data_IF_097711155315
#
_entry.id   IF_097711155315
#
_cell.length_a   1.000
_cell.length_b   1.000
_cell.length_c   1.000
_cell.angle_alpha   90.00
_cell.angle_beta   90.00
_cell.angle_gamma   90.00
#
_symmetry.space_group_name_H-M   'P 1'
#
loop_
_entity.id
_entity.type
_entity.pdbx_description
1 polymer ?
#
# COMPACT_ATOMS: atom_id res chain seq x y z
N UNK A 1 27.11 21.10 22.30
CA UNK A 1 25.80 22.09 22.65
C UNK A 1 26.03 23.73 22.10
N UNK A 2 27.76 23.81 22.17
CA UNK A 2 27.85 25.28 21.47
C UNK A 2 28.14 24.90 20.20
N UNK A 3 27.62 23.93 19.20
CA UNK A 3 28.06 24.01 17.79
C UNK A 3 26.64 24.44 17.54
N UNK A 4 25.18 23.87 18.27
CA UNK A 4 23.92 24.85 17.48
C UNK A 4 24.17 25.48 17.77
N UNK A 5 24.47 26.77 18.77
CA UNK A 5 24.46 28.15 19.05
C UNK A 5 24.85 28.72 18.26
N UNK A 6 26.27 28.37 17.49
CA UNK A 6 27.11 29.16 16.71
C UNK A 6 26.57 29.08 15.19
N UNK A 7 25.64 28.09 15.20
CA UNK A 7 24.74 28.10 13.39
C UNK A 7 23.57 28.77 13.53
N UNK A 8 22.78 29.04 14.55
CA UNK A 8 21.72 29.70 14.38
C UNK A 8 22.56 31.18 14.50
N UNK A 9 23.19 31.59 14.90
CA UNK A 9 23.83 33.30 14.76
C UNK A 9 24.23 33.35 13.81
N UNK A 10 24.84 32.15 13.01
CA UNK A 10 25.86 32.45 11.81
C UNK A 10 24.08 32.58 10.69
N UNK A 11 23.09 32.46 10.77
CA UNK A 11 21.86 32.03 10.19
C UNK A 11 21.12 33.59 10.39
N UNK A 12 21.10 34.00 11.42
CA UNK A 12 21.00 35.23 11.87
C UNK A 12 21.22 36.43 11.55
N UNK A 13 22.64 36.28 11.32
CA UNK A 13 23.45 37.31 10.81
C UNK A 13 23.38 37.58 9.34
N UNK A 14 23.18 35.75 8.56
CA UNK A 14 23.07 36.02 7.06
C UNK A 14 21.59 36.78 6.75
N UNK A 15 20.26 36.20 7.62
CA UNK A 15 19.08 36.95 7.30
C UNK A 15 18.99 38.32 7.28
N UNK A 16 19.67 38.93 8.17
CA UNK A 16 19.58 40.09 8.86
C UNK A 16 20.76 41.04 7.45
N UNK A 17 21.63 40.84 6.84
CA UNK A 17 22.44 40.75 5.79
C UNK A 17 21.86 40.59 4.74
N UNK A 18 20.80 39.78 4.08
CA UNK A 18 19.59 39.77 3.32
C UNK A 18 19.03 40.23 3.48
N UNK A 19 17.91 40.98 4.25
CA UNK A 19 17.40 41.92 4.65
C UNK A 19 17.78 43.49 4.48
N UNK A 20 18.65 43.56 4.76
CA UNK A 20 19.42 45.03 4.69
C UNK A 20 19.63 45.43 3.12
N UNK A 21 20.05 44.42 2.12
CA UNK A 21 20.90 44.45 1.10
C UNK A 21 19.04 44.38 -0.06
N UNK A 22 18.19 43.85 0.60
CA UNK A 22 17.05 43.95 -0.14
C UNK A 22 15.94 45.32 0.00
N UNK A 23 16.31 45.92 1.32
CA UNK A 23 16.11 46.99 1.92
C UNK A 23 16.73 48.38 0.72
N UNK A 24 18.09 48.14 0.45
CA UNK A 24 18.82 49.06 -0.09
C UNK A 24 19.05 48.85 -1.81
N UNK A 25 17.82 47.98 -1.91
CA UNK A 25 17.84 47.47 -3.45
C UNK A 25 16.25 47.92 -3.98
N UNK A 26 15.26 47.56 -3.24
CA UNK A 26 14.35 49.33 -3.22
C UNK A 26 14.46 50.35 -3.02
N UNK A 27 15.01 51.05 -2.03
CA UNK A 27 15.18 51.76 -1.86
C UNK A 27 16.12 52.74 -3.34
N UNK A 28 16.93 51.85 -4.15
CA UNK A 28 17.79 52.45 -5.34
C UNK A 28 16.67 52.27 -6.62
N UNK A 29 15.89 51.00 -6.22
CA UNK A 29 14.76 50.73 -7.45
C UNK A 29 13.74 51.70 -8.01
N UNK A 30 13.40 52.44 -6.53
CA UNK A 30 12.08 53.28 -6.49
C UNK A 30 12.17 54.49 -5.76
N UNK A 31 13.06 56.07 -6.86
CA UNK A 31 13.01 57.05 -6.37
C UNK A 31 12.20 57.66 -5.50
N UNK A 32 11.11 57.40 -5.58
CA UNK A 32 9.92 57.97 -5.51
C UNK A 32 9.50 57.43 -4.14
N UNK A 33 9.87 56.30 -3.92
CA UNK A 33 9.54 55.43 -2.49
C UNK A 33 9.92 55.95 -0.99
N UNK A 34 10.63 57.42 -1.13
CA UNK A 34 11.05 57.85 0.26
C UNK A 34 9.74 58.64 0.62
N UNK A 35 8.54 59.07 -0.21
CA UNK A 35 6.96 59.41 0.27
C UNK A 35 6.03 59.08 0.91
N UNK A 36 6.49 57.21 0.60
CA UNK A 36 6.03 56.37 0.70
C UNK A 36 6.22 55.49 2.12
N UNK A 37 7.44 55.65 2.26
CA UNK A 37 8.61 55.55 3.88
C UNK A 37 7.92 56.29 4.99
N UNK A 38 7.51 55.56 6.03
CA UNK A 38 6.80 56.38 7.04
C UNK A 38 7.71 57.28 8.03
N UNK A 39 7.85 58.59 8.43
CA UNK A 39 8.91 59.53 8.29
C UNK A 39 8.99 59.59 9.95
N UNK A 40 8.21 58.82 10.23
CA UNK A 40 8.40 58.42 12.29
C UNK A 40 8.60 56.58 12.36
N UNK A 41 9.31 56.87 13.15
CA UNK A 41 10.19 55.35 14.02
C UNK A 41 8.89 54.32 14.52
N UNK A 42 7.38 54.85 14.73
CA UNK A 42 6.89 54.27 15.23
C UNK A 42 6.17 53.08 14.03
N UNK A 43 5.64 54.19 12.65
CA UNK A 43 4.70 53.59 11.72
C UNK A 43 6.34 52.97 10.96
N UNK A 44 7.60 52.73 11.00
CA UNK A 44 8.55 51.98 10.45
C UNK A 44 8.31 51.05 10.58
N UNK A 45 8.13 50.29 12.59
CA UNK A 45 7.85 49.26 13.17
C UNK A 45 6.41 48.51 12.82
N UNK A 46 5.45 49.52 12.96
CA UNK A 46 4.15 48.77 11.99
C UNK A 46 4.26 48.44 10.63
N UNK A 47 4.91 48.33 9.78
CA UNK A 47 5.48 48.39 8.22
C UNK A 47 6.02 46.81 8.25
N UNK A 48 7.31 46.68 9.37
CA UNK A 48 7.89 45.74 9.36
C UNK A 48 7.13 44.76 10.11
N UNK A 49 6.61 45.07 11.37
CA UNK A 49 5.13 44.00 11.85
C UNK A 49 4.59 43.55 11.12
N UNK A 50 3.95 44.46 9.65
CA UNK A 50 3.13 44.11 8.66
C UNK A 50 3.64 42.52 7.63
N UNK A 51 4.87 43.02 7.32
CA UNK A 51 5.58 41.91 6.26
C UNK A 51 6.05 41.23 7.04
N UNK A 52 6.29 40.98 8.24
CA UNK A 52 6.75 39.89 9.33
C UNK A 52 5.76 39.17 9.50
N UNK A 53 4.53 40.03 9.60
CA UNK A 53 3.27 39.45 10.06
C UNK A 53 2.42 38.13 8.56
N UNK A 54 2.85 39.17 7.38
CA UNK A 54 2.67 38.29 5.97
C UNK A 54 3.58 37.33 6.07
N UNK A 55 5.16 37.64 6.07
CA UNK A 55 5.73 36.22 5.83
C UNK A 55 5.81 35.48 6.87
N UNK A 56 5.11 35.35 8.15
CA UNK A 56 4.89 34.38 8.92
C UNK A 56 3.09 33.66 8.59
N UNK A 57 2.90 33.52 7.88
CA UNK A 57 1.55 33.46 7.36
C UNK A 57 1.75 32.96 6.37
N UNK A 58 2.81 33.27 5.45
CA UNK A 58 3.50 32.37 4.41
C UNK A 58 4.37 30.94 4.41
N UNK A 59 5.36 31.22 5.54
CA UNK A 59 5.23 30.34 5.98
C UNK A 59 4.81 29.14 7.05
N UNK A 60 3.57 29.55 7.37
CA UNK A 60 2.62 28.91 8.38
C UNK A 60 1.86 27.93 7.06
N UNK A 61 1.43 28.35 6.27
CA UNK A 61 0.65 28.02 5.02
C UNK A 61 1.62 26.89 4.16
N UNK A 62 2.80 27.45 4.01
CA UNK A 62 4.42 26.12 3.22
C UNK A 62 3.86 24.97 3.96
N UNK A 63 4.21 25.41 5.47
CA UNK A 63 4.73 24.20 6.09
C UNK A 63 3.65 23.21 6.49
N UNK A 64 1.98 23.73 6.54
CA UNK A 64 1.02 23.35 6.70
C UNK A 64 0.88 22.08 5.47
N UNK A 65 0.79 23.06 4.19
CA UNK A 65 0.80 22.21 3.16
C UNK A 65 2.09 21.36 2.67
N UNK A 66 3.01 21.49 3.10
CA UNK A 66 3.88 20.01 3.42
C UNK A 66 3.52 19.10 4.14
N UNK A 67 3.64 19.56 5.23
CA UNK A 67 2.99 18.40 6.17
C UNK A 67 1.47 17.29 5.66
N UNK A 68 0.92 18.68 4.75
CA UNK A 68 -0.39 17.71 4.32
C UNK A 68 -0.05 16.81 3.36
N UNK A 69 0.92 17.10 2.30
CA UNK A 69 1.62 16.18 1.26
C UNK A 69 2.11 15.36 1.58
N UNK A 70 3.35 15.60 3.07
CA UNK A 70 3.63 14.32 3.63
C UNK A 70 2.99 13.25 3.91
N UNK A 71 1.59 13.57 4.85
CA UNK A 71 1.08 12.60 5.44
C UNK A 71 0.22 11.76 4.21
N UNK A 72 -0.32 12.44 3.14
CA UNK A 72 -1.07 12.29 2.14
C UNK A 72 -0.15 10.82 1.29
N UNK A 73 0.96 11.13 1.50
CA UNK A 73 2.22 10.33 1.30
C UNK A 73 2.27 8.99 1.89
N UNK A 74 2.54 9.08 3.26
CA UNK A 74 2.38 8.27 4.51
C UNK A 74 1.26 7.53 3.71
N UNK A 75 0.18 8.08 4.11
CA UNK A 75 -1.20 6.86 3.95
C UNK A 75 -1.09 5.98 2.77
N UNK A 76 -0.56 6.88 1.59
CA UNK A 76 -0.22 6.35 0.22
C UNK A 76 0.32 5.25 0.60
N UNK A 77 2.10 5.10 0.78
CA UNK A 77 2.50 4.27 1.20
C UNK A 77 2.10 2.83 1.79
N UNK A 78 1.57 2.99 2.91
CA UNK A 78 1.10 2.15 3.84
C UNK A 78 -0.27 1.51 3.72
N UNK A 79 -1.08 2.10 2.65
CA UNK A 79 -1.60 1.36 2.11
C UNK A 79 -1.64 0.65 0.71
N UNK A 80 -0.63 1.07 -0.08
CA UNK A 80 0.24 0.15 -0.83
C UNK A 80 0.77 -1.49 0.03
N UNK A 81 1.54 -0.64 1.00
CA UNK A 81 2.31 -1.86 1.49
C UNK A 81 1.62 -3.22 1.77
N UNK A 82 -0.11 -2.47 2.62
CA UNK A 82 -0.82 -3.25 2.78
C UNK A 82 -1.44 -4.22 1.59
N UNK A 83 -1.50 -3.43 0.34
CA UNK A 83 -2.10 -4.20 -0.78
C UNK A 83 -0.73 -5.54 -1.34
N UNK A 84 0.41 -5.20 -1.16
CA UNK A 84 1.45 -6.08 -1.40
C UNK A 84 1.19 -7.23 -0.26
N UNK A 85 1.52 -6.67 0.79
CA UNK A 85 1.47 -7.87 1.53
C UNK A 85 -0.04 -8.99 1.64
N UNK A 86 -1.08 -8.61 1.40
CA UNK A 86 -2.59 -8.71 1.21
C UNK A 86 -2.06 -10.05 -0.27
N UNK A 87 -1.99 -9.45 -1.55
CA UNK A 87 -1.67 -9.80 -2.39
C UNK A 87 -0.60 -11.51 -2.26
N UNK A 88 0.56 -11.11 -1.79
CA UNK A 88 1.62 -11.96 -1.13
C UNK A 88 1.17 -13.57 -0.28
N UNK A 89 0.39 -12.81 0.62
CA UNK A 89 -0.64 -14.08 1.25
C UNK A 89 -2.04 -14.92 0.24
N UNK A 90 -2.04 -14.25 -0.26
CA UNK A 90 -2.97 -14.95 -1.46
C UNK A 90 -2.51 -15.63 -2.38
N UNK A 91 -1.83 -15.26 -3.02
CA UNK A 91 -0.21 -16.17 -4.04
C UNK A 91 -0.01 -17.16 -2.99
N UNK A 92 0.36 -17.52 -1.79
CA UNK A 92 0.93 -18.02 -0.36
C UNK A 92 -0.35 -18.94 -0.64
N UNK A 93 -1.29 -19.04 -0.25
CA UNK A 93 -2.82 -19.81 -0.01
C UNK A 93 -2.98 -20.31 -1.33
N UNK A 94 -3.36 -20.15 -2.36
CA UNK A 94 -3.25 -20.33 -3.74
C UNK A 94 -2.39 -20.93 -4.00
N UNK A 95 -0.79 -20.76 -3.86
CA UNK A 95 0.22 -21.77 -4.41
C UNK A 95 0.25 -22.97 -3.76
N UNK A 96 -0.27 -23.00 -2.54
CA UNK A 96 0.04 -24.15 -1.55
C UNK A 96 -1.15 -25.16 -1.74
N UNK A 97 -2.44 -24.62 -2.12
CA UNK A 97 -3.87 -25.37 -2.66
C UNK A 97 -3.47 -25.96 -3.93
N UNK A 98 -2.83 -25.45 -4.66
CA UNK A 98 -2.67 -25.49 -5.93
C UNK A 98 -1.51 -27.44 -5.70
N UNK A 99 -0.16 -26.55 -5.15
CA UNK A 99 0.54 -27.90 -5.29
C UNK A 99 -0.09 -29.20 -4.55
N UNK A 100 -0.24 -28.79 -3.76
CA UNK A 100 -1.14 -29.83 -3.22
C UNK A 100 -2.46 -30.60 -3.55
N UNK A 101 -3.21 -30.20 -4.63
CA UNK A 101 -4.69 -30.38 -5.55
C UNK A 101 -3.67 -31.06 -6.62
N UNK A 102 -2.55 -30.42 -6.95
CA UNK A 102 -1.52 -31.41 -8.42
C UNK A 102 -0.52 -32.30 -7.39
N UNK A 103 -0.48 -32.78 -6.50
CA UNK A 103 0.26 -33.69 -5.62
C UNK A 103 -0.43 -34.81 -5.70
N UNK A 104 -1.75 -34.45 -4.78
CA UNK A 104 -2.60 -35.04 -4.53
C UNK A 104 -3.53 -35.87 -5.81
N UNK A 105 -3.63 -35.76 -7.04
CA UNK A 105 -4.11 -35.82 -7.79
C UNK A 105 -3.81 -37.43 -8.81
N UNK A 106 -2.11 -37.30 -8.36
CA UNK A 106 -1.39 -38.61 -8.48
C UNK A 106 -1.92 -39.46 -7.70
N UNK A 107 -2.66 -39.36 -6.30
CA UNK A 107 -2.56 -40.06 -5.06
C UNK A 107 -4.20 -40.74 -5.39
N UNK A 108 -4.83 -40.07 -6.03
CA UNK A 108 -6.49 -40.06 -6.18
C UNK A 108 -6.52 -41.09 -7.28
N UNK A 109 -5.73 -41.17 -8.40
CA UNK A 109 -5.34 -42.00 -9.80
C UNK A 109 -4.94 -43.28 -9.07
N UNK A 110 -4.32 -43.35 -8.22
CA UNK A 110 -3.57 -44.53 -7.44
C UNK A 110 -4.94 -45.27 -6.39
N UNK A 111 -5.57 -44.67 -6.27
CA UNK A 111 -6.60 -45.04 -4.78
C UNK A 111 -7.52 -45.42 -5.82
N UNK A 112 -7.83 -45.24 -7.36
CA UNK A 112 -8.72 -45.68 -7.98
C UNK A 112 -8.10 -47.36 -8.35
N UNK A 113 -7.06 -47.65 -8.36
CA UNK A 113 -6.60 -48.82 -8.69
C UNK A 113 -5.53 -49.23 -7.13
N UNK A 114 -5.76 -49.62 -6.35
CA UNK A 114 -5.75 -50.12 -5.34
C UNK A 114 -5.88 -49.27 -3.52
N UNK A 115 -6.51 -49.96 -2.80
CA UNK A 115 -6.36 -50.41 -1.10
C UNK A 115 -5.86 -49.20 0.37
N UNK A 116 -5.44 -48.01 -0.36
CA UNK A 116 -5.62 -46.88 0.77
C UNK A 116 -6.68 -45.98 0.55
N UNK A 117 -7.37 -45.60 0.58
CA UNK A 117 -8.75 -44.72 0.08
C UNK A 117 -8.88 -44.06 1.55
N UNK A 118 -9.26 -44.18 2.69
CA UNK A 118 -9.63 -43.67 3.53
C UNK A 118 -8.67 -42.58 3.90
N UNK A 119 -7.27 -42.78 4.51
CA UNK A 119 -6.72 -41.59 4.79
C UNK A 119 -5.55 -40.51 3.78
N UNK A 120 -5.80 -41.15 2.26
CA UNK A 120 -5.79 -40.19 1.41
C UNK A 120 -6.80 -38.96 1.50
N UNK A 121 -8.15 -39.25 1.47
CA UNK A 121 -9.40 -38.47 1.38
C UNK A 121 -9.54 -38.05 2.78
N UNK A 122 -9.18 -37.89 4.00
CA UNK A 122 -8.87 -37.41 5.51
C UNK A 122 -7.57 -36.45 4.80
N UNK A 123 -6.54 -36.54 4.17
CA UNK A 123 -5.52 -35.63 3.96
C UNK A 123 -6.19 -34.71 3.37
N UNK A 124 -6.70 -34.98 2.09
CA UNK A 124 -6.99 -33.74 1.61
C UNK A 124 -8.50 -32.81 1.87
N UNK A 125 -9.13 -33.89 2.66
CA UNK A 125 -10.26 -32.83 3.45
C UNK A 125 -9.69 -32.15 4.32
N UNK A 126 -8.80 -32.36 5.03
CA UNK A 126 -8.36 -31.62 6.33
C UNK A 126 -7.51 -30.26 5.29
N UNK A 127 -6.57 -30.12 4.51
CA UNK A 127 -6.33 -29.72 3.50
C UNK A 127 -7.40 -28.52 3.13
N UNK A 128 -8.14 -29.10 2.13
CA UNK A 128 -9.37 -28.21 1.66
C UNK A 128 -10.23 -27.81 2.95
N UNK A 129 -10.09 -27.99 4.00
CA UNK A 129 -11.04 -27.47 5.15
C UNK A 129 -9.98 -26.24 5.76
N UNK A 130 -8.85 -26.22 6.05
CA UNK A 130 -7.25 -25.30 6.26
C UNK A 130 -7.96 -24.01 5.26
N UNK A 131 -7.85 -24.22 3.75
CA UNK A 131 -7.61 -23.26 3.06
C UNK A 131 -8.79 -22.99 3.07
N UNK A 132 -10.04 -23.33 2.83
CA UNK A 132 -11.33 -22.56 2.84
C UNK A 132 -11.48 -22.11 4.07
N UNK A 133 -11.04 -22.27 5.33
CA UNK A 133 -11.13 -20.85 6.67
C UNK A 133 -9.99 -19.99 6.54
N UNK A 134 -8.69 -20.29 5.60
CA UNK A 134 -8.10 -19.17 5.19
C UNK A 134 -8.48 -18.46 3.89
N UNK A 135 -9.47 -18.67 3.25
CA UNK A 135 -10.11 -18.04 2.35
C UNK A 135 -11.29 -17.10 3.05
N UNK A 136 -11.69 -17.87 3.90
CA UNK A 136 -13.18 -17.35 4.03
C UNK A 136 -12.63 -15.94 4.71
N UNK A 137 -11.34 -16.20 5.84
CA UNK A 137 -11.23 -15.20 6.68
C UNK A 137 -10.49 -14.31 6.11
N UNK A 138 -10.17 -14.18 4.88
CA UNK A 138 -9.16 -13.18 4.12
C UNK A 138 -10.06 -11.94 3.92
N UNK A 139 -9.10 -10.68 3.89
CA UNK A 139 -9.96 -9.56 4.32
C UNK A 139 -9.49 -8.65 2.55
N UNK A 140 -10.93 -9.49 2.24
CA UNK A 140 -11.46 -8.74 0.78
C UNK A 140 -11.06 -7.69 0.07
N UNK A 141 -11.53 -6.96 1.32
CA UNK A 141 -11.88 -5.58 1.20
C UNK A 141 -10.09 -4.51 1.21
N UNK A 142 -9.42 -5.43 1.33
CA UNK A 142 -8.15 -4.65 1.10
C UNK A 142 -7.16 -5.40 0.15
N UNK A 143 -7.93 -5.57 -0.85
CA UNK A 143 -7.51 -6.27 -2.07
C UNK A 143 -7.49 -4.48 -3.23
N UNK A 144 -6.64 -4.92 -4.34
CA UNK A 144 -6.37 -3.60 -5.04
C UNK A 144 -7.32 -3.41 -5.91
N UNK A 145 -8.12 -4.78 -6.23
CA UNK A 145 -8.76 -4.49 -7.52
C UNK A 145 -10.25 -5.94 -6.97
N UNK A 146 -11.18 -5.52 -7.82
CA UNK A 146 -12.20 -6.35 -7.81
C UNK A 146 -12.27 -7.85 -8.52
N UNK A 147 -10.86 -7.51 -9.71
CA UNK A 147 -10.68 -8.81 -10.48
C UNK A 147 -10.34 -10.27 -9.22
N UNK A 148 -9.36 -9.51 -8.50
CA UNK A 148 -8.81 -10.54 -7.22
C UNK A 148 -9.84 -10.91 -6.63
N UNK A 149 -10.25 -9.94 -6.17
CA UNK A 149 -11.68 -10.99 -5.03
C UNK A 149 -12.74 -11.57 -5.86
N UNK A 150 -12.83 -11.41 -7.07
CA UNK A 150 -13.95 -12.55 -7.45
C UNK A 150 -13.03 -13.82 -7.86
N UNK A 151 -11.72 -13.40 -8.17
CA UNK A 151 -10.69 -14.64 -8.25
C UNK A 151 -10.55 -15.69 -7.51
N UNK A 152 -10.37 -15.03 -6.28
CA UNK A 152 -10.21 -15.74 -4.68
C UNK A 152 -11.61 -16.52 -4.29
N UNK A 153 -12.79 -15.08 -4.69
CA UNK A 153 -14.14 -15.57 -4.35
C UNK A 153 -14.08 -17.41 -5.31
N UNK A 154 -14.13 -17.47 -6.55
CA UNK A 154 -14.21 -18.66 -7.33
C UNK A 154 -13.47 -20.24 -6.50
N UNK A 155 -12.03 -19.58 -6.36
CA UNK A 155 -11.23 -20.18 -5.71
C UNK A 155 -11.75 -21.05 -4.54
N UNK A 156 -12.58 -20.39 -3.42
CA UNK A 156 -13.38 -20.61 -2.17
C UNK A 156 -14.54 -21.47 -2.64
N UNK A 157 -15.02 -20.98 -3.57
CA UNK A 157 -16.29 -21.72 -4.46
C UNK A 157 -15.97 -23.17 -4.60
N UNK A 158 -15.03 -23.37 -5.51
CA UNK A 158 -14.62 -24.44 -6.33
C UNK A 158 -13.87 -25.82 -5.22
N UNK A 159 -12.90 -25.13 -3.77
CA UNK A 159 -12.37 -25.99 -3.19
C UNK A 159 -14.03 -26.38 -1.82
N UNK A 160 -14.76 -25.60 -1.52
CA UNK A 160 -15.82 -25.64 -0.70
C UNK A 160 -17.46 -26.99 -1.79
N UNK A 161 -16.96 -26.33 -2.74
CA UNK A 161 -17.62 -27.43 -3.29
C UNK A 161 -17.11 -29.29 -3.70
N UNK A 162 -15.47 -28.67 -3.53
CA UNK A 162 -15.53 -30.11 -3.64
C UNK A 162 -15.11 -30.74 -2.57
N UNK A 163 -15.11 -30.10 -0.94
CA UNK A 163 -15.12 -30.79 -0.16
C UNK A 163 -16.49 -31.36 0.44
N UNK A 164 -17.75 -31.00 -0.07
CA UNK A 164 -19.06 -31.46 -0.23
C UNK A 164 -19.25 -32.64 -0.85
N UNK A 165 -18.36 -33.00 -2.17
CA UNK A 165 -18.44 -34.06 -3.01
C UNK A 165 -17.75 -35.01 -2.40
N UNK A 166 -16.42 -34.89 -1.67
CA UNK A 166 -15.50 -35.69 -1.84
C UNK A 166 -15.77 -37.04 -0.85
N UNK A 167 -16.91 -37.27 -0.04
CA UNK A 167 -17.36 -38.55 0.64
C UNK A 167 -17.05 -39.31 -0.17
N UNK A 168 -17.19 -39.43 -1.63
CA UNK A 168 -17.36 -40.88 -2.48
C UNK A 168 -16.42 -40.42 -3.72
N UNK A 169 -14.84 -40.70 -4.17
CA UNK A 169 -14.19 -40.33 -5.12
C UNK A 169 -14.40 -41.26 -6.16
N UNK A 170 -15.69 -40.26 -6.92
CA UNK A 170 -16.42 -41.00 -8.54
C UNK A 170 -15.47 -40.13 -9.24
N UNK A 171 -15.77 -40.40 -10.72
CA UNK A 171 -15.16 -39.71 -11.82
C UNK A 171 -15.44 -38.60 -11.95
N UNK A 172 -16.26 -37.86 -11.30
CA UNK A 172 -17.08 -36.46 -11.47
C UNK A 172 -15.88 -35.86 -10.22
N UNK A 173 -15.32 -36.53 -8.93
CA UNK A 173 -14.78 -35.56 -7.92
C UNK A 173 -13.45 -35.24 -8.81
N UNK A 174 -12.68 -36.59 -9.55
CA UNK A 174 -11.69 -35.82 -9.98
C UNK A 174 -11.68 -34.82 -11.29
N UNK A 175 -12.87 -34.70 -12.06
CA UNK A 175 -13.37 -33.79 -13.22
C UNK A 175 -13.15 -32.26 -12.41
N UNK A 176 -13.85 -32.27 -10.82
CA UNK A 176 -13.85 -31.19 -10.17
C UNK A 176 -12.54 -30.51 -9.49
N UNK A 177 -11.69 -31.83 -9.08
CA UNK A 177 -10.26 -31.06 -8.71
C UNK A 177 -9.21 -30.87 -9.76
N UNK A 178 -10.09 -31.06 -11.03
CA UNK A 178 -9.43 -30.34 -12.81
C UNK A 178 -9.86 -28.84 -12.75
N UNK A 179 -11.15 -28.61 -12.48
CA UNK A 179 -11.55 -27.72 -12.54
C UNK A 179 -11.12 -26.32 -11.22
N UNK A 180 -10.72 -27.23 -10.15
CA UNK A 180 -10.30 -26.21 -8.93
C UNK A 180 -8.92 -26.03 -9.30
N UNK A 181 -8.19 -27.03 -10.33
CA UNK A 181 -6.62 -26.53 -10.07
C UNK A 181 -6.36 -25.75 -11.30
N UNK A 182 -7.32 -25.72 -12.55
CA UNK A 182 -7.52 -24.38 -13.32
C UNK A 182 -7.77 -23.41 -12.60
N UNK A 183 -8.89 -23.26 -11.90
CA UNK A 183 -9.12 -22.18 -11.35
C UNK A 183 -7.94 -21.68 -10.28
N UNK A 184 -7.62 -21.89 -9.44
CA UNK A 184 -6.15 -22.00 -8.65
C UNK A 184 -5.37 -21.46 -9.70
N UNK A 185 -4.63 -22.02 -10.62
CA UNK A 185 -3.76 -21.40 -11.92
C UNK A 185 -3.97 -20.10 -12.32
N UNK A 186 -5.43 -20.09 -12.64
CA UNK A 186 -5.92 -18.25 -13.06
C UNK A 186 -5.45 -17.61 -11.85
N UNK A 187 -6.09 -18.03 -10.64
CA UNK A 187 -6.18 -16.68 -9.67
C UNK A 187 -4.89 -16.65 -9.08
N UNK A 188 -3.81 -17.29 -9.29
CA UNK A 188 -2.36 -17.28 -8.90
C UNK A 188 -1.74 -16.34 -10.01
N UNK A 189 -2.25 -17.08 -11.54
CA UNK A 189 -1.62 -15.88 -12.38
C UNK A 189 -1.90 -14.18 -12.53
N UNK A 190 -3.43 -14.29 -11.74
CA UNK A 190 -3.65 -12.87 -11.67
C UNK A 190 -2.96 -12.27 -10.37
N UNK A 191 -3.26 -12.89 -9.78
CA UNK A 191 -2.48 -12.08 -8.32
C UNK A 191 -1.15 -11.89 -8.37
N UNK A 192 -0.11 -12.80 -9.23
CA UNK A 192 1.00 -12.40 -9.64
C UNK A 192 1.32 -11.05 -10.69
N UNK A 193 0.70 -11.07 -11.91
CA UNK A 193 0.56 -10.20 -12.93
C UNK A 193 0.28 -8.60 -11.66
N UNK A 194 -0.91 -8.97 -10.76
CA UNK A 194 -1.53 -7.62 -10.26
C UNK A 194 0.12 -6.99 -8.73
N UNK A 195 0.81 -7.88 -8.31
CA UNK A 195 2.02 -7.96 -7.25
C UNK A 195 3.01 -7.39 -7.82
N UNK A 196 3.49 -7.93 -9.54
CA UNK A 196 4.43 -7.25 -10.23
C UNK A 196 4.38 -6.03 -10.52
N UNK A 197 2.69 -5.18 -10.72
CA UNK A 197 2.74 -4.07 -11.13
C UNK A 197 2.53 -3.24 -10.22
N UNK A 198 2.06 -3.85 -8.70
CA UNK A 198 2.55 -3.17 -7.40
C UNK A 198 3.93 -2.33 -7.49
N UNK A 199 4.78 -3.70 -7.46
CA UNK A 199 5.77 -3.60 -7.30
C UNK A 199 6.55 -2.35 -8.00
N UNK A 200 6.53 -2.52 -9.48
CA UNK A 200 7.01 -2.12 -10.30
C UNK A 200 6.66 -0.33 -10.36
N UNK A 201 5.70 0.05 -9.51
CA UNK A 201 5.71 1.56 -9.41
C UNK A 201 5.71 1.70 -7.59
N UNK A 202 6.87 0.53 -7.40
CA UNK A 202 7.83 1.52 -5.94
C UNK A 202 8.52 2.31 -6.67
#
# INVERSE_FOLDING_TARGET
MEIRVKFDAALWFISALCALIVIAALLMAFPGLSGWLPSNSSELASWFQSIGAIGAIIGVWWQTNYQLREAKKSTAAIKKDNEIAVLERAIFIISSLKEMVAAKRLYITAIATKSTKQSAITSILGILDLSTKQLMDYPYWDLPDTRVAIDLQKVLQASSLLKLEFEDPSLDTLNRLDELLAVCHHALIVCKVRLSLRQAKS
#
